data_IF_777146893080
#
_entry.id   IF_777146893080
#
_cell.length_a   1.000
_cell.length_b   1.000
_cell.length_c   1.000
_cell.angle_alpha   90.00
_cell.angle_beta   90.00
_cell.angle_gamma   90.00
#
_symmetry.space_group_name_H-M   'P 1'
#
loop_
_entity.id
_entity.type
_entity.pdbx_description
1 polymer ?
#
# COMPACT_ATOMS: atom_id res chain seq x y z
N UNK A 1 -12.08 12.31 -10.36
CA UNK A 1 -10.39 11.96 -9.55
C UNK A 1 -9.82 11.13 -10.69
N UNK A 2 -8.66 12.20 -12.03
CA UNK A 2 -7.67 10.95 -12.53
C UNK A 2 -7.19 9.98 -11.85
N UNK A 3 -7.26 9.22 -12.76
CA UNK A 3 -6.62 7.84 -12.01
C UNK A 3 -4.83 8.20 -12.06
N UNK A 4 -4.45 7.79 -11.06
CA UNK A 4 -2.99 8.09 -10.37
C UNK A 4 -2.28 7.57 -11.35
N UNK A 5 -2.47 6.41 -11.82
CA UNK A 5 -1.84 5.38 -12.81
C UNK A 5 -1.78 6.65 -14.51
N UNK A 6 -2.98 6.34 -14.49
CA UNK A 6 -2.67 7.41 -16.11
C UNK A 6 -2.52 8.48 -16.19
N UNK A 7 -2.13 9.60 -14.86
CA UNK A 7 -1.57 10.85 -14.52
C UNK A 7 -0.15 10.48 -14.45
N UNK A 8 0.87 9.67 -14.16
CA UNK A 8 1.88 9.16 -14.00
C UNK A 8 1.94 8.67 -15.65
N UNK A 9 1.52 7.93 -16.46
CA UNK A 9 1.41 7.21 -17.34
C UNK A 9 1.65 8.63 -18.94
N UNK A 10 1.12 9.52 -18.13
CA UNK A 10 0.62 10.69 -19.06
C UNK A 10 2.14 11.89 -19.04
N UNK A 11 2.94 11.45 -18.32
CA UNK A 11 4.15 12.20 -17.70
C UNK A 11 5.30 12.08 -18.87
N UNK A 12 5.89 13.02 -19.12
CA UNK A 12 7.25 13.00 -20.12
C UNK A 12 8.28 12.24 -18.82
N UNK A 13 9.12 11.33 -20.11
CA UNK A 13 9.94 10.09 -19.43
C UNK A 13 10.68 10.11 -17.94
N UNK A 14 11.47 11.73 -18.15
CA UNK A 14 12.02 11.95 -16.88
C UNK A 14 11.33 12.33 -15.75
N UNK A 15 10.30 12.81 -15.72
CA UNK A 15 9.02 13.42 -14.63
C UNK A 15 8.44 11.99 -14.60
N UNK A 16 8.36 10.43 -15.34
CA UNK A 16 7.69 9.67 -15.02
C UNK A 16 8.65 9.01 -13.90
N UNK A 17 9.95 8.74 -14.38
CA UNK A 17 11.00 8.23 -13.80
C UNK A 17 11.46 9.04 -12.37
N UNK A 18 11.31 9.74 -11.61
CA UNK A 18 11.35 10.78 -11.01
C UNK A 18 10.17 10.89 -9.68
N UNK A 19 8.56 10.67 -10.57
CA UNK A 19 7.62 9.95 -9.53
C UNK A 19 7.45 8.68 -9.13
N UNK A 20 7.58 7.68 -9.86
CA UNK A 20 8.49 6.37 -9.70
C UNK A 20 9.34 6.01 -8.49
N UNK A 21 10.40 6.67 -9.20
CA UNK A 21 11.55 7.11 -7.25
C UNK A 21 10.84 7.10 -5.94
N UNK A 22 10.16 8.47 -6.55
CA UNK A 22 8.89 9.38 -4.94
C UNK A 22 7.93 7.89 -4.31
N UNK A 23 7.59 7.51 -5.42
CA UNK A 23 6.65 6.55 -4.92
C UNK A 23 7.09 5.17 -4.34
N UNK A 24 8.30 4.49 -4.93
CA UNK A 24 9.16 3.71 -4.27
C UNK A 24 9.92 4.06 -3.01
N UNK A 25 10.12 4.97 -2.98
CA UNK A 25 10.71 5.89 -1.57
C UNK A 25 9.77 5.73 -0.35
N UNK A 26 8.71 6.19 -0.45
CA UNK A 26 7.48 6.35 -0.20
C UNK A 26 6.29 5.16 0.02
N UNK A 27 6.45 4.09 -0.64
CA UNK A 27 5.45 2.97 -0.46
C UNK A 27 6.37 1.57 0.16
N UNK A 28 5.78 0.82 0.67
CA UNK A 28 6.42 -0.27 0.70
C UNK A 28 5.40 -1.79 0.63
N UNK A 29 5.31 -2.96 -0.20
CA UNK A 29 4.49 -3.68 0.58
C UNK A 29 3.98 -4.09 1.69
N UNK A 30 2.82 -4.40 2.62
CA UNK A 30 2.48 -4.72 3.82
C UNK A 30 2.54 -6.43 3.76
N UNK A 31 3.06 -6.83 5.30
CA UNK A 31 3.27 -8.27 5.39
C UNK A 31 2.56 -8.44 6.23
N UNK A 32 1.64 -9.79 5.65
CA UNK A 32 0.24 -10.51 6.43
C UNK A 32 0.47 -9.94 7.85
N UNK A 33 1.46 -10.10 8.33
CA UNK A 33 1.34 -9.87 10.11
C UNK A 33 0.81 -8.26 10.22
N UNK A 34 1.47 -7.41 9.79
CA UNK A 34 1.27 -5.99 9.48
C UNK A 34 -0.46 -5.73 9.23
N UNK A 35 -0.83 -6.42 8.26
CA UNK A 35 -2.73 -6.47 8.11
C UNK A 35 -2.95 -6.76 9.11
N UNK A 36 -2.67 -8.05 9.43
CA UNK A 36 -3.73 -8.88 10.55
C UNK A 36 -3.45 -7.42 12.24
N UNK A 37 -2.31 -7.09 12.25
CA UNK A 37 -2.22 -6.23 13.47
C UNK A 37 -3.03 -4.89 13.20
N UNK A 38 -3.27 -4.18 11.88
CA UNK A 38 -3.77 -3.37 11.69
C UNK A 38 -5.64 -3.63 11.75
N UNK A 39 -5.81 -4.55 11.40
CA UNK A 39 -7.07 -5.32 11.41
C UNK A 39 -7.46 -5.42 13.24
N UNK A 40 -7.01 -5.65 13.96
CA UNK A 40 -7.20 -6.03 15.41
C UNK A 40 -7.05 -4.61 16.33
N UNK A 41 -6.11 -3.30 15.24
CA UNK A 41 -6.33 -2.36 16.00
C UNK A 41 -7.87 -2.00 15.82
N UNK A 42 -8.39 -1.67 14.57
CA UNK A 42 -9.22 -1.88 13.90
C UNK A 42 -10.56 -2.72 14.66
N UNK A 43 -10.27 -3.33 15.88
CA UNK A 43 -11.28 -3.76 16.72
C UNK A 43 -11.94 -5.10 16.04
N UNK A 44 -11.41 -5.77 14.71
CA UNK A 44 -11.62 -7.56 13.70
C UNK A 44 -11.23 -8.25 14.83
N UNK A 45 -11.99 -9.20 15.22
CA UNK A 45 -12.02 -10.42 15.80
C UNK A 45 -10.72 -11.13 15.21
N UNK A 46 -9.88 -11.85 15.98
CA UNK A 46 -8.86 -12.85 15.69
C UNK A 46 -8.67 -13.44 14.45
N UNK A 47 -9.87 -14.62 15.14
CA UNK A 47 -10.67 -15.31 13.87
C UNK A 47 -10.26 -14.54 12.32
N UNK A 48 -11.64 -13.28 12.28
CA UNK A 48 -11.46 -12.65 11.01
C UNK A 48 -10.29 -12.03 11.02
N UNK A 49 -9.79 -11.47 11.58
CA UNK A 49 -8.46 -11.16 10.85
C UNK A 49 -7.47 -12.20 10.14
N UNK A 50 -7.20 -13.11 11.05
CA UNK A 50 -6.76 -13.90 10.33
C UNK A 50 -7.27 -14.63 8.82
N UNK A 51 -8.37 -14.56 8.92
CA UNK A 51 -9.17 -15.13 7.66
C UNK A 51 -8.70 -13.80 6.41
N UNK A 52 -9.19 -12.55 6.64
CA UNK A 52 -8.94 -11.23 6.37
C UNK A 52 -7.01 -11.13 5.30
N UNK A 53 -6.76 -11.36 6.38
CA UNK A 53 -5.13 -11.12 6.24
C UNK A 53 -4.68 -11.91 5.45
N UNK A 54 -5.64 -13.11 5.52
CA UNK A 54 -4.78 -15.03 3.71
C UNK A 54 -5.81 -14.53 2.87
N UNK A 55 -6.69 -13.74 2.41
CA UNK A 55 -7.28 -13.24 1.23
C UNK A 55 -6.38 -11.93 0.93
N UNK A 56 -5.75 -11.35 1.78
CA UNK A 56 -5.51 -9.76 1.47
C UNK A 56 -3.86 -10.16 1.21
N UNK A 57 -3.19 -10.88 1.48
CA UNK A 57 -1.72 -11.77 0.85
C UNK A 57 -1.58 -11.44 -0.29
N UNK A 58 -2.96 -11.76 -1.40
CA UNK A 58 -2.98 -11.79 -2.95
C UNK A 58 -2.88 -11.03 -3.47
N UNK A 59 -3.27 -9.58 -2.83
CA UNK A 59 -3.45 -8.37 -2.98
C UNK A 59 -1.82 -7.53 -3.04
N UNK A 60 -1.98 -6.59 -3.82
CA UNK A 60 -0.17 -5.56 -3.94
C UNK A 60 -1.07 -4.94 -2.71
N UNK A 61 -1.48 -4.89 -1.84
CA UNK A 61 -1.22 -3.78 -0.31
C UNK A 61 -0.26 -3.12 0.01
N UNK A 62 0.30 -1.91 -0.77
CA UNK A 62 1.11 -0.95 -0.13
C UNK A 62 0.52 0.08 0.80
N UNK A 63 2.00 0.40 2.21
CA UNK A 63 1.88 1.49 2.79
C UNK A 63 1.72 2.75 2.10
N UNK A 64 1.42 3.94 2.54
CA UNK A 64 2.01 5.22 1.93
C UNK A 64 2.88 5.33 3.31
N UNK A 65 4.16 5.74 3.32
CA UNK A 65 4.82 6.36 4.85
C UNK A 65 5.06 7.39 4.43
N UNK A 66 4.47 8.35 5.53
CA UNK A 66 4.39 9.45 6.18
C UNK A 66 5.77 10.26 6.63
N UNK A 67 6.12 11.05 7.31
CA UNK A 67 7.56 11.60 7.96
C UNK A 67 7.05 11.64 8.88
N UNK A 68 6.08 11.11 9.49
CA UNK A 68 5.66 10.44 11.00
C UNK A 68 6.04 9.35 11.82
N UNK A 69 7.27 9.06 11.33
CA UNK A 69 8.26 7.57 12.02
C UNK A 69 8.18 7.96 13.53
#
# INVERSE_FOLDING_TARGET
MADLIETIEAMAPAQREGALIVLDALSRPLTAREIESILKASRVTRSRAVILASVLKGWHVLAMMGPEQ
#
